data_IF_015133794447
#
_entry.id   IF_015133794447
#
_cell.length_a   1.000
_cell.length_b   1.000
_cell.length_c   1.000
_cell.angle_alpha   90.00
_cell.angle_beta   90.00
_cell.angle_gamma   90.00
#
_symmetry.space_group_name_H-M   'P 1'
#
loop_
_entity.id
_entity.type
_entity.pdbx_description
1 polymer ?
#
# COMPACT_ATOMS: atom_id res chain seq x y z
N UNK A 1 -32.94 -48.51 0.60
CA UNK A 1 -31.54 -49.25 0.68
C UNK A 1 -30.49 -48.01 0.99
N UNK A 2 -30.17 -47.22 1.93
CA UNK A 2 -29.71 -48.12 3.35
C UNK A 2 -28.22 -48.32 3.34
N UNK A 3 -27.48 -47.31 4.91
CA UNK A 3 -26.11 -47.64 4.95
C UNK A 3 -25.36 -46.75 4.87
N UNK A 4 -24.81 -45.34 5.73
CA UNK A 4 -24.32 -44.89 6.48
C UNK A 4 -22.84 -46.16 6.09
N UNK A 5 -21.02 -45.62 5.99
CA UNK A 5 -20.03 -45.79 6.82
C UNK A 5 -19.01 -44.87 7.45
N UNK A 6 -19.43 -45.20 8.66
CA UNK A 6 -18.48 -44.48 9.38
C UNK A 6 -16.85 -45.32 9.06
N UNK A 7 -15.49 -45.22 10.22
CA UNK A 7 -14.37 -45.36 10.18
C UNK A 7 -13.37 -45.18 9.05
N UNK A 8 -12.24 -45.23 9.11
CA UNK A 8 -11.30 -44.90 10.43
C UNK A 8 -9.49 -45.31 10.40
N UNK A 9 -8.94 -44.43 11.14
CA UNK A 9 -7.65 -44.50 11.66
C UNK A 9 -6.45 -45.97 10.92
N UNK A 10 -5.28 -44.86 10.95
CA UNK A 10 -3.91 -45.13 11.12
C UNK A 10 -3.19 -44.47 11.05
N UNK A 11 -2.45 -43.22 12.10
CA UNK A 11 -1.73 -44.15 13.41
C UNK A 11 -0.31 -43.27 12.45
N UNK A 12 0.26 -42.69 13.36
CA UNK A 12 1.69 -42.25 12.89
C UNK A 12 2.39 -41.40 13.97
N UNK A 13 2.80 -42.08 14.78
CA UNK A 13 3.15 -41.51 16.34
C UNK A 13 4.77 -41.18 16.29
N UNK A 14 5.96 -40.34 16.70
CA UNK A 14 6.79 -40.70 17.07
C UNK A 14 6.98 -39.65 18.53
N UNK A 15 7.37 -40.40 19.47
CA UNK A 15 7.33 -40.11 20.40
C UNK A 15 8.39 -39.70 21.71
N UNK A 16 8.16 -38.33 22.27
CA UNK A 16 8.82 -37.74 23.34
C UNK A 16 10.10 -37.46 23.81
N UNK A 17 10.42 -36.34 24.03
CA UNK A 17 11.35 -36.06 24.93
C UNK A 17 11.08 -35.27 26.27
N UNK A 18 10.24 -35.59 26.79
CA UNK A 18 9.53 -34.44 28.36
C UNK A 18 10.85 -34.11 29.11
N UNK A 19 10.81 -33.20 30.35
CA UNK A 19 11.13 -33.17 31.14
C UNK A 19 11.56 -31.41 31.27
N UNK A 20 11.20 -30.79 32.57
CA UNK A 20 10.42 -30.63 33.92
C UNK A 20 9.79 -29.66 34.56
N UNK A 21 8.50 -29.54 34.54
CA UNK A 21 8.16 -29.25 36.06
C UNK A 21 7.83 -28.25 36.84
N UNK A 22 6.37 -27.66 37.03
CA UNK A 22 5.92 -26.31 37.60
C UNK A 22 4.60 -25.87 37.52
N UNK A 23 3.75 -26.92 38.81
CA UNK A 23 2.21 -27.28 38.74
C UNK A 23 1.31 -26.04 38.79
N UNK A 24 0.83 -26.51 38.73
CA UNK A 24 -1.06 -25.57 39.60
C UNK A 24 -1.76 -24.89 38.99
N UNK A 25 -3.55 -25.49 38.42
CA UNK A 25 -4.77 -25.18 38.59
C UNK A 25 -5.08 -23.60 39.28
N UNK A 26 -6.02 -23.79 38.34
CA UNK A 26 -7.33 -22.81 38.57
C UNK A 26 -7.32 -21.21 39.09
N UNK A 27 -8.21 -20.67 38.48
CA UNK A 27 -9.16 -19.56 39.19
C UNK A 27 -9.17 -18.27 38.43
N UNK A 28 -9.76 -17.39 37.34
CA UNK A 28 -10.15 -16.19 37.70
C UNK A 28 -8.83 -15.35 38.10
N UNK A 29 -8.78 -13.99 37.67
CA UNK A 29 -8.50 -12.71 37.48
C UNK A 29 -8.09 -12.02 36.40
N UNK A 30 -8.29 -10.51 36.16
CA UNK A 30 -8.40 -9.92 34.93
C UNK A 30 -6.97 -9.08 35.30
N UNK A 31 -6.32 -8.87 33.95
CA UNK A 31 -5.75 -7.69 33.78
C UNK A 31 -4.48 -7.58 32.76
N UNK A 32 -4.06 -6.78 32.18
CA UNK A 32 -2.90 -6.07 31.12
C UNK A 32 -2.83 -6.47 30.12
N UNK A 33 -3.35 -6.33 29.21
CA UNK A 33 -2.51 -5.54 28.60
C UNK A 33 -1.11 -6.18 27.99
N UNK A 34 -1.08 -7.06 27.20
CA UNK A 34 0.03 -7.28 26.06
C UNK A 34 -0.46 -6.35 24.80
N UNK A 35 -0.10 -4.83 24.84
CA UNK A 35 0.73 -3.93 23.33
C UNK A 35 1.51 -4.78 22.98
N UNK A 36 1.06 -5.41 21.91
CA UNK A 36 2.12 -6.07 20.94
C UNK A 36 3.11 -4.58 20.37
N UNK A 37 4.18 -4.18 20.45
CA UNK A 37 4.65 -2.86 19.96
C UNK A 37 4.19 -2.18 18.82
N UNK A 38 3.54 -1.49 18.74
CA UNK A 38 2.91 -0.59 17.55
C UNK A 38 3.99 -0.61 16.70
N UNK A 39 4.06 -1.23 15.54
CA UNK A 39 5.46 -0.73 14.44
C UNK A 39 4.74 0.37 14.41
N UNK A 40 6.10 1.24 14.21
CA UNK A 40 6.34 2.69 14.17
C UNK A 40 5.61 3.00 13.21
N UNK A 41 4.45 4.35 12.90
CA UNK A 41 4.02 4.72 12.32
C UNK A 41 5.20 5.08 10.76
N UNK A 42 5.10 4.93 10.06
CA UNK A 42 5.85 5.75 8.99
C UNK A 42 5.85 7.46 8.95
N UNK A 43 6.69 8.32 9.46
CA UNK A 43 6.07 10.08 8.98
C UNK A 43 5.74 10.27 8.21
N UNK A 44 5.17 11.54 7.91
CA UNK A 44 5.55 12.16 6.92
C UNK A 44 6.22 12.38 5.65
N UNK A 45 7.84 12.96 6.21
CA UNK A 45 8.67 13.22 5.77
C UNK A 45 9.63 12.02 5.40
N UNK A 46 9.37 10.71 5.68
CA UNK A 46 9.54 9.42 5.09
C UNK A 46 8.71 9.08 3.86
N UNK A 47 7.68 9.24 3.85
CA UNK A 47 6.28 9.04 3.21
C UNK A 47 6.28 9.52 1.89
N UNK A 48 6.80 10.86 2.01
CA UNK A 48 7.35 11.85 1.25
C UNK A 48 8.48 11.83 -0.24
N UNK A 49 9.46 11.04 1.19
CA UNK A 49 10.70 11.10 0.33
C UNK A 49 10.51 9.68 -0.38
N UNK A 50 9.84 8.77 0.04
CA UNK A 50 9.29 7.50 -0.48
C UNK A 50 8.58 7.36 -1.65
N UNK A 51 7.95 8.44 -1.46
CA UNK A 51 7.11 9.02 -3.13
C UNK A 51 7.88 9.44 -4.31
N UNK A 52 8.67 10.76 -3.89
CA UNK A 52 9.25 11.67 -4.92
C UNK A 52 10.11 10.74 -5.35
N UNK A 53 10.94 9.45 -4.36
CA UNK A 53 12.31 8.21 -5.08
C UNK A 53 11.49 7.91 -5.63
N UNK A 54 10.25 7.37 -5.80
CA UNK A 54 9.49 6.62 -6.96
C UNK A 54 9.14 6.94 -7.90
N UNK A 55 9.00 8.51 -8.07
CA UNK A 55 8.70 9.63 -9.19
C UNK A 55 9.97 9.55 -10.00
N UNK A 56 11.37 10.06 -9.14
CA UNK A 56 12.57 9.83 -9.77
C UNK A 56 13.05 8.75 -10.32
N UNK A 57 12.72 7.63 -9.86
CA UNK A 57 12.96 6.38 -10.27
C UNK A 57 12.29 6.36 -11.51
N UNK A 58 11.26 6.53 -11.55
CA UNK A 58 10.44 6.39 -13.16
C UNK A 58 10.67 7.21 -13.85
N UNK A 59 11.23 8.62 -13.56
CA UNK A 59 11.98 9.21 -14.79
C UNK A 59 13.37 8.84 -15.12
N UNK A 60 13.98 8.27 -14.44
CA UNK A 60 15.43 7.97 -14.55
C UNK A 60 15.52 6.21 -15.42
N UNK A 61 14.29 5.53 -14.83
CA UNK A 61 14.35 4.08 -15.73
C UNK A 61 13.88 4.66 -17.15
N UNK A 62 13.48 6.09 -17.58
CA UNK A 62 12.71 6.14 -18.69
C UNK A 62 11.44 6.08 -18.71
N UNK A 63 10.56 5.93 -17.77
CA UNK A 63 8.84 6.14 -17.81
C UNK A 63 8.40 5.14 -18.85
N UNK A 64 7.18 5.75 -19.16
CA UNK A 64 6.63 5.20 -19.90
C UNK A 64 7.35 5.01 -20.89
N UNK A 65 8.41 4.01 -21.56
CA UNK A 65 8.79 4.30 -23.36
C UNK A 65 8.02 3.59 -23.95
N UNK A 66 7.38 2.51 -24.18
CA UNK A 66 5.92 2.25 -25.08
C UNK A 66 4.85 3.03 -25.12
N UNK A 67 4.01 3.07 -25.97
CA UNK A 67 2.87 4.41 -25.87
C UNK A 67 1.66 3.01 -25.89
N UNK A 68 1.87 1.78 -27.00
CA UNK A 68 0.76 0.76 -26.79
C UNK A 68 -0.39 0.87 -25.49
N UNK A 69 -1.38 0.35 -25.77
CA UNK A 69 -2.18 0.02 -24.27
C UNK A 69 -1.69 -1.19 -23.55
N UNK A 70 -1.46 -1.37 -21.88
CA UNK A 70 -1.27 -2.48 -21.41
C UNK A 70 0.70 -2.37 -20.99
N UNK A 71 1.44 -1.31 -21.79
CA UNK A 71 2.72 -1.38 -21.57
C UNK A 71 3.19 -0.74 -20.56
N UNK A 72 2.43 -0.45 -19.50
CA UNK A 72 2.47 1.03 -18.75
C UNK A 72 2.17 0.89 -17.63
N UNK A 73 1.12 -0.71 -17.24
CA UNK A 73 0.36 -0.80 -16.37
C UNK A 73 1.32 -0.82 -14.69
N UNK A 74 2.23 -1.46 -15.09
CA UNK A 74 3.10 -1.69 -13.50
C UNK A 74 4.01 -0.86 -13.42
N UNK A 75 4.25 0.26 -14.10
CA UNK A 75 4.90 1.68 -13.59
C UNK A 75 3.62 2.62 -13.25
N UNK A 76 2.55 2.49 -13.47
CA UNK A 76 1.33 3.04 -12.69
C UNK A 76 1.29 2.54 -11.73
N UNK A 77 0.89 1.21 -11.40
CA UNK A 77 0.68 0.52 -10.15
C UNK A 77 1.88 0.66 -9.21
N UNK A 78 3.52 1.18 -9.48
CA UNK A 78 4.63 0.62 -8.55
C UNK A 78 4.63 2.64 -7.89
N UNK A 79 4.01 3.56 -8.73
CA UNK A 79 3.97 4.58 -7.79
C UNK A 79 2.56 5.12 -7.18
N UNK A 80 1.86 4.48 -7.12
CA UNK A 80 0.16 4.38 -6.24
C UNK A 80 0.87 3.51 -5.13
N UNK A 81 1.47 2.90 -4.79
CA UNK A 81 1.43 2.31 -3.35
C UNK A 81 2.32 3.15 -2.37
N UNK A 82 2.90 4.20 -2.99
CA UNK A 82 3.95 5.35 -1.88
C UNK A 82 2.90 6.32 -2.09
N UNK A 83 1.82 6.55 -2.87
CA UNK A 83 0.93 7.80 -2.76
C UNK A 83 -0.29 7.62 -1.70
N UNK A 84 -0.67 6.27 -1.77
CA UNK A 84 -1.29 5.00 -1.02
C UNK A 84 -0.72 6.08 0.87
N UNK A 85 0.64 5.19 0.69
CA UNK A 85 1.49 5.21 1.93
C UNK A 85 0.98 6.36 2.59
N UNK A 86 1.92 7.75 1.40
CA UNK A 86 1.86 9.20 1.94
C UNK A 86 0.40 9.46 2.37
N UNK A 87 -1.06 9.40 1.73
CA UNK A 87 -2.46 9.65 2.20
C UNK A 87 -2.24 9.13 3.82
N UNK A 88 -1.55 7.71 3.79
CA UNK A 88 -2.00 7.57 5.47
C UNK A 88 -0.69 7.95 6.35
N UNK A 89 0.25 8.52 5.94
CA UNK A 89 1.12 9.28 6.83
C UNK A 89 0.46 10.72 7.08
N UNK A 90 0.13 11.50 6.11
CA UNK A 90 -0.55 13.11 6.10
C UNK A 90 -1.57 13.06 6.89
N UNK A 91 -2.63 11.85 6.81
CA UNK A 91 -3.78 11.54 7.86
C UNK A 91 -3.66 11.16 9.09
N UNK A 92 -1.97 10.82 9.41
CA UNK A 92 -1.30 10.02 10.73
C UNK A 92 -0.90 11.58 11.52
N UNK A 93 -0.56 12.68 10.75
CA UNK A 93 0.01 13.56 10.91
C UNK A 93 -0.73 14.36 11.33
N UNK A 94 -0.65 15.34 12.88
CA UNK A 94 -1.34 16.26 13.76
C UNK A 94 -0.74 17.49 13.55
N UNK A 95 0.32 17.95 13.07
CA UNK A 95 1.08 19.17 12.69
C UNK A 95 0.58 19.61 11.90
N UNK A 96 0.07 19.49 10.71
CA UNK A 96 -0.56 20.37 9.51
C UNK A 96 -2.39 19.40 9.44
N UNK A 97 -3.35 20.88 9.41
CA UNK A 97 -4.72 20.27 9.03
C UNK A 97 -4.81 19.98 8.10
N UNK A 98 -6.28 19.00 7.88
CA UNK A 98 -6.16 18.79 6.68
C UNK A 98 -6.76 19.49 5.36
N UNK A 99 -7.00 20.74 5.63
CA UNK A 99 -7.08 21.40 4.37
C UNK A 99 -5.58 21.83 4.03
N UNK A 100 -4.82 21.41 4.27
CA UNK A 100 -3.20 21.53 4.06
C UNK A 100 -2.94 20.49 2.97
N UNK A 101 -3.33 19.41 2.90
CA UNK A 101 -3.72 18.46 2.28
C UNK A 101 -4.40 18.37 1.17
N UNK A 102 -5.63 19.24 1.41
CA UNK A 102 -6.51 19.45 0.33
C UNK A 102 -5.77 18.97 -1.46
N UNK A 103 -5.17 19.64 -1.75
CA UNK A 103 -4.83 19.66 -3.07
C UNK A 103 -3.99 18.31 -3.56
N UNK A 104 -3.20 17.82 -2.51
CA UNK A 104 -2.54 16.50 -2.74
C UNK A 104 -3.33 15.43 -2.26
N UNK A 105 -4.52 15.67 -1.76
CA UNK A 105 -5.18 14.72 -1.79
C UNK A 105 -6.21 14.06 -3.17
N UNK A 106 -6.45 15.58 -3.58
CA UNK A 106 -7.13 15.78 -4.68
C UNK A 106 -6.15 14.55 -5.77
N UNK A 107 -4.95 15.16 -5.93
CA UNK A 107 -4.12 14.19 -6.99
C UNK A 107 -3.89 12.91 -6.57
N UNK A 108 -3.81 12.48 -5.54
CA UNK A 108 -4.05 11.07 -4.90
C UNK A 108 -5.67 10.15 -5.60
N UNK A 109 -6.40 10.97 -5.44
CA UNK A 109 -7.61 10.59 -5.78
C UNK A 109 -7.36 10.48 -7.42
N UNK A 110 -6.98 11.52 -8.17
CA UNK A 110 -7.11 11.68 -10.12
C UNK A 110 -6.19 10.64 -10.04
N UNK A 111 -5.20 9.66 -9.14
CA UNK A 111 -4.44 8.66 -9.34
C UNK A 111 -5.10 7.63 -9.52
N UNK A 112 -5.94 7.15 -8.28
CA UNK A 112 -6.79 6.54 -7.76
C UNK A 112 -7.80 6.07 -9.05
N UNK A 113 -8.03 7.00 -9.22
CA UNK A 113 -9.01 7.04 -10.49
C UNK A 113 -9.13 6.48 -11.81
N UNK A 114 -7.79 6.84 -12.31
CA UNK A 114 -6.88 6.55 -13.61
C UNK A 114 -6.83 4.57 -13.36
N UNK A 115 -6.21 4.26 -12.19
CA UNK A 115 -6.11 3.12 -11.63
C UNK A 115 -7.40 2.00 -12.05
N UNK A 116 -8.67 2.53 -11.32
CA UNK A 116 -9.64 2.21 -11.60
C UNK A 116 -10.27 1.81 -12.77
N UNK A 117 -9.58 2.28 -13.28
CA UNK A 117 -10.01 1.99 -15.29
C UNK A 117 -9.63 0.08 -15.05
N UNK A 118 -8.38 -0.17 -14.91
CA UNK A 118 -8.82 -1.49 -14.77
C UNK A 118 -7.53 -1.76 -15.65
N UNK A 119 -6.74 -1.21 -16.75
CA UNK A 119 -6.04 -1.33 -17.34
C UNK A 119 -5.82 -0.24 -18.17
N UNK A 120 -4.33 -0.30 -18.37
CA UNK A 120 -3.61 1.06 -19.35
C UNK A 120 -4.07 1.36 -20.71
N UNK A 121 -4.52 2.34 -20.61
CA UNK A 121 -5.11 2.68 -22.04
C UNK A 121 -3.99 3.00 -23.31
N UNK A 122 -2.76 3.20 -22.58
CA UNK A 122 -2.00 3.50 -23.60
C UNK A 122 -1.92 5.18 -24.00
N UNK A 123 -1.02 5.53 -24.93
CA UNK A 123 -1.72 6.99 -25.25
C UNK A 123 -1.82 6.74 -26.95
N UNK A 124 -2.87 7.73 -26.95
CA UNK A 124 -3.64 7.87 -28.35
C UNK A 124 -2.76 8.54 -29.52
N UNK A 125 -2.84 7.60 -30.22
CA UNK A 125 -2.30 7.93 -31.86
C UNK A 125 -2.94 9.63 -32.16
N UNK A 126 -1.43 10.67 -31.82
CA UNK A 126 -2.18 12.26 -32.12
C UNK A 126 -2.36 13.33 -30.94
N UNK A 127 -2.44 12.64 -29.77
CA UNK A 127 -1.57 13.61 -28.53
C UNK A 127 -2.76 14.09 -28.07
N UNK A 128 -3.59 14.18 -28.53
CA UNK A 128 -5.37 15.09 -27.64
C UNK A 128 -6.30 14.79 -26.87
N UNK A 129 -5.73 13.34 -26.73
CA UNK A 129 -6.95 12.58 -25.68
C UNK A 129 -6.24 12.06 -24.36
N UNK A 130 -6.81 12.63 -23.03
CA UNK A 130 -5.95 12.21 -22.26
C UNK A 130 -6.30 11.19 -21.75
N UNK A 131 -5.82 10.13 -21.54
CA UNK A 131 -5.66 8.82 -20.88
C UNK A 131 -5.89 8.76 -19.87
N UNK A 132 -6.24 7.12 -18.90
CA UNK A 132 -5.78 7.25 -17.63
C UNK A 132 -4.27 7.41 -17.54
N UNK A 133 -3.45 6.71 -18.41
CA UNK A 133 -1.88 7.25 -18.19
C UNK A 133 -1.78 8.39 -17.69
N UNK A 134 -2.47 9.42 -18.17
CA UNK A 134 -2.15 10.62 -17.96
C UNK A 134 -2.45 11.43 -16.53
N UNK A 135 -3.83 10.76 -16.03
CA UNK A 135 -4.49 10.79 -14.46
C UNK A 135 -2.99 10.05 -13.66
N UNK A 136 -2.69 9.51 -13.97
CA UNK A 136 -2.14 7.90 -13.01
C UNK A 136 -0.49 9.18 -13.08
N UNK A 137 -0.12 8.68 -13.87
CA UNK A 137 1.68 9.61 -13.85
C UNK A 137 1.71 11.44 -14.24
N UNK A 138 0.93 11.94 -14.84
CA UNK A 138 0.70 13.54 -14.58
C UNK A 138 0.62 13.68 -13.49
N UNK A 139 -0.63 13.16 -12.70
CA UNK A 139 -0.95 13.72 -11.09
C UNK A 139 0.33 13.50 -10.06
N UNK A 140 0.98 11.80 -10.68
CA UNK A 140 2.28 11.57 -9.48
C UNK A 140 2.99 12.70 -9.34
N UNK A 141 3.83 13.59 -11.34
CA UNK A 141 4.72 14.35 -11.26
C UNK A 141 3.94 15.40 -10.42
N UNK A 142 2.61 16.26 -10.71
CA UNK A 142 2.05 16.82 -9.91
C UNK A 142 2.09 17.03 -8.42
N UNK A 143 2.12 15.69 -8.08
CA UNK A 143 1.68 15.79 -6.43
C UNK A 143 3.22 15.47 -5.86
N UNK A 144 4.21 15.07 -6.78
CA UNK A 144 6.04 15.61 -6.45
C UNK A 144 6.39 17.28 -6.26
N UNK A 145 5.63 17.53 -7.32
CA UNK A 145 6.00 19.42 -7.52
C UNK A 145 5.32 20.00 -6.16
N UNK A 146 4.53 19.62 -6.20
CA UNK A 146 3.63 19.79 -4.92
C UNK A 146 4.15 19.57 -3.20
N UNK A 147 4.39 18.23 -3.49
CA UNK A 147 5.31 18.34 -1.73
C UNK A 147 6.68 19.38 -1.91
N UNK A 148 7.74 19.38 -3.16
CA UNK A 148 8.60 20.38 -3.08
C UNK A 148 8.33 21.90 -3.01
N UNK A 149 7.11 22.11 -3.12
CA UNK A 149 6.92 23.60 -3.12
C UNK A 149 6.26 23.24 -1.63
N UNK A 150 5.64 22.51 -0.80
CA UNK A 150 5.31 22.47 0.74
C UNK A 150 5.74 21.57 1.29
N UNK A 151 6.94 21.84 1.84
CA UNK A 151 7.54 21.05 2.35
C UNK A 151 6.85 21.13 4.21
N UNK A 152 6.92 19.79 3.83
CA UNK A 152 6.18 19.19 6.06
C UNK A 152 7.78 18.64 6.49
N UNK A 153 7.73 18.78 7.76
CA UNK A 153 8.79 18.62 9.08
C UNK A 153 8.43 17.18 9.64
#
# INVERSE_FOLDING_TARGET
MGRHRMWGKAAGALVLAAVVSGCSDSSDSADKGATKPAAKAVTVGEATATFQAAVTKFDTDGGCLEQEPGTCWEQMQALMKPARDLRKAANADKSTGPEFWSEAYALIDTMEDGIAVGEDKGFPAGGDALTNRDEVLGSAHDLSDWLAAHPVQ
#
